data_IF_941927385277
#
_entry.id   IF_941927385277
#
_cell.length_a   1.000
_cell.length_b   1.000
_cell.length_c   1.000
_cell.angle_alpha   90.00
_cell.angle_beta   90.00
_cell.angle_gamma   90.00
#
_symmetry.space_group_name_H-M   'P 1'
#
loop_
_entity.id
_entity.type
_entity.pdbx_description
1 polymer ?
#
# COMPACT_ATOMS: atom_id res chain seq x y z
N UNK A 1 6.17 -16.79 -1.44
CA UNK A 1 6.39 -15.86 -0.08
C UNK A 1 5.59 -15.72 0.98
N UNK A 2 6.02 -15.86 1.87
CA UNK A 2 4.87 -16.17 3.53
C UNK A 2 5.22 -14.84 4.44
N UNK A 3 4.02 -14.46 5.36
CA UNK A 3 4.35 -13.50 6.28
C UNK A 3 3.01 -13.57 7.17
N UNK A 4 3.96 -14.02 8.57
CA UNK A 4 3.85 -13.87 9.86
C UNK A 4 3.62 -12.61 10.37
N UNK A 5 2.33 -12.15 10.61
CA UNK A 5 1.95 -11.11 11.63
C UNK A 5 1.79 -11.43 12.80
N UNK A 6 2.03 -10.50 13.79
CA UNK A 6 2.63 -10.93 15.20
C UNK A 6 1.74 -9.12 15.62
N UNK A 7 0.98 -9.49 16.86
CA UNK A 7 0.61 -8.81 18.33
C UNK A 7 2.03 -8.15 18.56
N UNK A 8 2.92 -8.34 18.63
CA UNK A 8 4.12 -7.75 19.73
C UNK A 8 4.61 -6.89 18.68
N UNK A 9 4.26 -5.14 19.28
CA UNK A 9 4.55 -4.20 18.03
C UNK A 9 5.75 -3.55 17.99
N UNK A 10 6.71 -3.80 19.40
CA UNK A 10 8.07 -3.65 19.99
C UNK A 10 8.77 -4.52 18.99
N UNK A 11 8.18 -5.79 18.71
CA UNK A 11 9.29 -6.41 18.04
C UNK A 11 9.91 -6.43 16.75
N UNK A 12 10.66 -7.18 16.19
CA UNK A 12 11.77 -6.72 14.85
C UNK A 12 10.38 -6.94 13.44
N UNK A 13 11.01 -6.16 12.60
CA UNK A 13 10.40 -5.92 11.55
C UNK A 13 11.06 -6.59 10.47
N UNK A 14 11.20 -8.36 10.71
CA UNK A 14 12.74 -8.62 9.85
C UNK A 14 11.84 -9.53 8.47
N UNK A 15 12.63 -8.85 7.53
CA UNK A 15 12.75 -9.69 6.44
C UNK A 15 13.44 -10.68 5.58
N UNK A 16 13.56 -11.67 6.04
CA UNK A 16 14.43 -12.95 5.59
C UNK A 16 13.67 -13.60 4.12
N UNK A 17 15.13 -13.10 3.58
CA UNK A 17 15.30 -13.84 1.79
C UNK A 17 16.52 -15.07 2.07
N UNK A 18 15.95 -16.18 1.26
CA UNK A 18 16.55 -17.45 1.03
C UNK A 18 17.29 -17.57 -0.28
N UNK A 19 18.34 -17.75 -0.60
CA UNK A 19 19.17 -18.12 -1.50
C UNK A 19 19.53 -19.37 -1.41
N UNK A 20 19.14 -20.25 -2.89
CA UNK A 20 19.40 -21.65 -3.11
C UNK A 20 21.05 -21.97 -2.93
N UNK A 21 22.41 -21.43 -3.26
CA UNK A 21 23.30 -21.36 -3.11
C UNK A 21 24.10 -20.28 -3.02
N UNK A 22 24.02 -19.11 -3.90
CA UNK A 22 24.45 -17.79 -3.99
C UNK A 22 24.41 -16.93 -3.41
N UNK A 23 24.43 -16.18 -2.64
CA UNK A 23 24.06 -15.12 -1.76
C UNK A 23 24.45 -13.55 -2.77
N UNK A 24 23.56 -13.27 -3.18
CA UNK A 24 23.49 -11.34 -3.98
C UNK A 24 24.58 -10.58 -3.63
N UNK A 25 25.68 -10.40 -4.97
CA UNK A 25 27.43 -9.80 -4.00
C UNK A 25 26.61 -8.72 -3.09
N UNK A 26 25.78 -7.74 -2.99
CA UNK A 26 25.37 -6.96 -2.65
C UNK A 26 24.57 -7.30 -1.16
N UNK A 27 24.06 -8.95 -1.28
CA UNK A 27 23.32 -9.12 -0.06
C UNK A 27 24.08 -8.84 1.23
N UNK A 28 24.82 -8.97 1.17
CA UNK A 28 25.75 -8.67 2.79
C UNK A 28 25.40 -7.42 3.59
N UNK A 29 25.56 -6.04 2.66
CA UNK A 29 25.35 -4.99 2.83
C UNK A 29 24.23 -4.54 3.52
N UNK A 30 22.76 -5.56 2.92
CA UNK A 30 21.36 -5.83 3.64
C UNK A 30 21.28 -6.08 4.69
N UNK A 31 22.30 -7.12 4.96
CA UNK A 31 22.08 -8.24 6.06
C UNK A 31 21.97 -7.23 7.48
N UNK A 32 20.97 -7.50 8.26
CA UNK A 32 20.75 -7.07 9.52
C UNK A 32 21.46 -7.80 10.67
N UNK A 33 23.18 -7.94 11.29
CA UNK A 33 22.68 -8.86 11.67
C UNK A 33 22.74 -8.84 13.14
N UNK A 34 22.51 -7.85 13.55
CA UNK A 34 21.67 -7.59 15.41
C UNK A 34 20.00 -8.01 15.13
N UNK A 35 19.45 -8.19 14.00
CA UNK A 35 18.03 -9.00 14.07
C UNK A 35 17.83 -10.27 13.32
N UNK A 36 17.33 -11.15 14.89
CA UNK A 36 16.59 -12.16 14.47
C UNK A 36 15.49 -12.60 14.18
N UNK A 37 15.11 -13.34 13.32
CA UNK A 37 14.11 -13.32 12.68
C UNK A 37 13.55 -14.52 13.10
N UNK A 38 12.93 -15.14 13.94
CA UNK A 38 12.35 -15.72 14.98
C UNK A 38 11.00 -16.58 14.40
N UNK A 39 10.67 -16.02 13.23
CA UNK A 39 9.18 -16.59 12.72
C UNK A 39 9.39 -17.33 11.26
N UNK A 40 11.16 -16.75 10.88
CA UNK A 40 11.45 -17.49 9.50
C UNK A 40 11.82 -18.91 10.14
N UNK A 41 11.81 -19.37 8.88
CA UNK A 41 12.29 -21.44 8.81
C UNK A 41 13.61 -21.08 9.37
N UNK A 42 14.17 -22.36 9.40
CA UNK A 42 15.34 -23.28 9.53
C UNK A 42 15.52 -23.02 7.62
N UNK A 43 16.57 -22.47 7.22
CA UNK A 43 17.06 -22.37 6.19
C UNK A 43 17.42 -23.71 5.78
N UNK A 44 17.81 -24.58 4.84
CA UNK A 44 18.33 -25.62 4.31
C UNK A 44 19.88 -25.95 4.51
N UNK A 45 20.51 -27.00 4.44
CA UNK A 45 22.32 -26.79 4.36
C UNK A 45 22.51 -26.05 3.28
N UNK A 46 21.60 -26.46 1.95
CA UNK A 46 22.55 -26.19 0.77
C UNK A 46 22.07 -23.91 0.62
N UNK A 47 21.05 -23.78 1.24
CA UNK A 47 20.71 -22.58 1.04
C UNK A 47 21.22 -21.51 2.00
N UNK A 48 21.71 -20.13 2.20
CA UNK A 48 22.05 -19.22 2.60
C UNK A 48 20.54 -17.62 2.75
N UNK A 49 20.30 -17.64 3.98
CA UNK A 49 19.45 -16.53 4.30
C UNK A 49 20.32 -15.26 4.68
N UNK A 50 19.37 -14.09 4.03
CA UNK A 50 20.04 -13.14 4.64
C UNK A 50 18.23 -12.19 5.49
N UNK A 51 18.99 -11.41 6.14
CA UNK A 51 17.46 -10.73 6.90
C UNK A 51 17.46 -9.48 6.61
N UNK A 52 16.94 -8.66 6.28
CA UNK A 52 16.43 -7.48 5.88
C UNK A 52 15.49 -6.92 7.42
N UNK A 53 16.28 -5.71 7.58
CA UNK A 53 15.27 -4.52 8.17
C UNK A 53 14.69 -4.08 7.52
N UNK A 54 13.09 -3.79 8.01
CA UNK A 54 12.48 -2.93 7.59
C UNK A 54 11.67 -1.84 8.77
N UNK A 55 12.03 -1.86 9.63
CA UNK A 55 11.20 -1.22 10.80
C UNK A 55 11.89 0.55 10.89
N UNK A 56 10.77 1.14 10.64
CA UNK A 56 11.01 2.56 10.51
C UNK A 56 11.37 3.09 8.91
N UNK A 57 11.17 2.32 7.82
CA UNK A 57 11.78 1.95 6.20
C UNK A 57 10.23 2.16 5.69
N UNK A 58 10.27 3.40 4.74
CA UNK A 58 9.14 3.29 3.53
C UNK A 58 9.16 2.03 2.90
N UNK A 59 8.06 1.80 2.05
CA UNK A 59 7.88 -0.03 1.16
C UNK A 59 8.97 0.62 -0.26
N UNK A 60 9.50 1.68 -0.33
CA UNK A 60 10.16 2.08 -2.02
C UNK A 60 11.81 1.85 -0.95
N UNK A 61 12.42 2.17 0.44
CA UNK A 61 13.49 1.72 0.50
C UNK A 61 13.62 0.31 0.76
N UNK A 62 12.42 -0.39 1.25
CA UNK A 62 12.60 -1.63 1.69
C UNK A 62 12.24 -2.91 0.42
N UNK A 63 11.99 -2.41 -0.94
CA UNK A 63 12.29 -2.43 -2.01
C UNK A 63 13.63 -2.44 -2.92
N UNK A 64 14.33 -1.40 -2.59
CA UNK A 64 15.27 -1.16 -2.71
C UNK A 64 16.33 -1.98 -2.36
N UNK A 65 16.06 -2.24 -1.22
CA UNK A 65 17.36 -3.11 -0.42
C UNK A 65 17.26 -4.27 -0.78
N UNK A 66 15.81 -5.20 -0.96
CA UNK A 66 15.46 -6.02 -1.33
C UNK A 66 16.27 -6.21 -2.70
N UNK A 67 15.71 -5.49 -3.95
CA UNK A 67 16.40 -5.56 -5.07
C UNK A 67 17.86 -5.49 -4.96
N UNK A 68 18.48 -4.52 -4.62
CA UNK A 68 20.01 -4.52 -4.64
C UNK A 68 20.62 -5.89 -3.91
N UNK A 69 19.84 -7.34 -2.68
CA UNK A 69 20.40 -7.65 -2.25
C UNK A 69 20.19 -9.00 -3.40
N UNK A 70 18.70 -8.79 -3.77
CA UNK A 70 18.75 -9.98 -4.86
C UNK A 70 19.79 -10.10 -6.01
N UNK A 71 19.47 -8.49 -6.36
CA UNK A 71 20.26 -8.70 -8.10
C UNK A 71 19.22 -8.36 -8.81
N UNK A 72 17.68 -8.43 -8.80
CA UNK A 72 16.58 -8.68 -9.76
C UNK A 72 16.67 -7.04 -10.40
N UNK A 73 16.40 -7.17 -11.71
CA UNK A 73 16.00 -6.61 -12.48
C UNK A 73 15.05 -6.06 -12.99
N UNK A 74 14.44 -4.56 -13.33
CA UNK A 74 12.87 -4.30 -13.52
C UNK A 74 13.00 -4.98 -14.50
N UNK A 75 11.67 -5.78 -15.00
CA UNK A 75 10.79 -5.88 -16.42
C UNK A 75 10.15 -4.73 -16.79
N UNK A 76 10.73 -4.05 -18.26
CA UNK A 76 10.17 -3.28 -18.07
C UNK A 76 8.26 -3.24 -19.00
N UNK A 77 7.74 -2.80 -18.42
CA UNK A 77 5.98 -3.24 -19.07
C UNK A 77 6.19 -3.22 -20.49
N UNK A 78 5.12 -3.96 -20.81
CA UNK A 78 4.68 -4.42 -22.24
C UNK A 78 3.69 -3.21 -22.79
N UNK A 79 3.93 -2.92 -24.32
CA UNK A 79 2.78 -1.77 -24.79
C UNK A 79 2.16 -2.06 -24.48
N UNK A 80 0.96 -3.50 -24.32
CA UNK A 80 -0.48 -3.53 -24.03
C UNK A 80 -0.72 -3.05 -22.15
N UNK A 81 0.22 -3.68 -21.59
CA UNK A 81 0.23 -2.94 -19.77
C UNK A 81 0.36 -1.76 -20.12
N UNK A 82 1.45 -1.09 -20.72
CA UNK A 82 1.33 0.70 -20.98
C UNK A 82 -0.01 1.71 -21.15
N UNK A 83 -0.62 0.70 -22.52
CA UNK A 83 -2.32 1.10 -22.87
C UNK A 83 -3.22 1.13 -21.70
N UNK A 84 -3.32 -0.17 -20.98
CA UNK A 84 -4.53 -0.38 -19.80
C UNK A 84 -4.15 0.31 -19.02
N UNK A 85 -2.55 0.86 -18.30
CA UNK A 85 -2.41 1.89 -17.22
C UNK A 85 -3.18 3.28 -17.92
N UNK A 86 -2.73 3.49 -18.96
CA UNK A 86 -3.01 5.02 -19.29
C UNK A 86 -4.78 4.49 -19.04
N UNK A 87 -5.59 3.68 -19.72
CA UNK A 87 -7.06 3.48 -19.77
C UNK A 87 -7.46 3.94 -18.73
N UNK A 88 -6.74 2.97 -17.50
CA UNK A 88 -7.18 3.04 -15.89
C UNK A 88 -6.85 4.58 -15.51
N UNK A 89 -6.27 5.13 -15.99
CA UNK A 89 -5.63 6.69 -15.28
C UNK A 89 -6.86 7.57 -16.33
N UNK A 90 -7.57 7.37 -17.16
CA UNK A 90 -8.43 8.25 -17.84
C UNK A 90 -9.50 7.97 -17.19
N UNK A 91 -9.79 6.63 -16.50
CA UNK A 91 -11.32 6.34 -16.02
C UNK A 91 -11.19 6.81 -14.58
N UNK A 92 -10.10 7.11 -14.11
CA UNK A 92 -10.02 7.70 -12.42
C UNK A 92 -9.77 8.94 -12.38
N UNK A 93 -9.09 9.98 -13.87
CA UNK A 93 -9.45 11.29 -13.71
C UNK A 93 -11.18 11.54 -13.85
N UNK A 94 -11.99 10.48 -14.85
CA UNK A 94 -13.10 11.09 -15.05
C UNK A 94 -14.13 10.80 -13.83
N UNK A 95 -13.72 9.64 -12.69
CA UNK A 95 -13.98 9.35 -11.62
C UNK A 95 -14.29 10.39 -10.75
N UNK A 96 -12.94 11.32 -10.51
CA UNK A 96 -12.84 12.32 -9.65
C UNK A 96 -13.54 13.11 -10.00
N UNK A 97 -14.22 13.73 -11.20
CA UNK A 97 -14.77 14.67 -11.21
C UNK A 97 -16.47 14.26 -11.85
N UNK A 98 -16.84 12.84 -11.60
CA UNK A 98 -18.15 12.54 -11.39
C UNK A 98 -18.65 12.33 -10.05
N UNK A 99 -17.65 12.55 -8.97
CA UNK A 99 -17.75 12.22 -7.73
C UNK A 99 -18.09 13.85 -7.12
N UNK A 100 -17.02 14.40 -7.37
CA UNK A 100 -17.03 16.03 -7.22
C UNK A 100 -18.54 16.46 -7.45
N UNK A 101 -19.20 16.53 -8.73
CA UNK A 101 -20.38 16.66 -9.44
C UNK A 101 -21.46 16.21 -8.65
N UNK A 102 -21.69 14.95 -7.94
CA UNK A 102 -22.54 13.97 -7.70
C UNK A 102 -22.66 14.82 -6.57
N UNK A 103 -21.39 14.59 -5.47
CA UNK A 103 -21.41 15.08 -4.34
C UNK A 103 -21.88 16.68 -4.32
N UNK A 104 -22.18 17.96 -4.99
CA UNK A 104 -22.77 18.61 -5.42
C UNK A 104 -23.75 18.54 -5.68
N UNK A 105 -24.56 18.24 -6.36
CA UNK A 105 -25.93 17.50 -6.67
C UNK A 105 -26.47 17.19 -5.19
N UNK A 106 -25.83 16.42 -4.39
CA UNK A 106 -26.71 16.18 -3.00
C UNK A 106 -26.52 17.15 -2.10
N UNK A 107 -25.72 17.68 -2.41
CA UNK A 107 -25.73 19.03 -1.27
C UNK A 107 -26.61 19.80 -1.34
N UNK A 108 -26.85 20.18 -2.59
CA UNK A 108 -27.65 21.08 -3.16
C UNK A 108 -29.28 20.79 -2.73
N UNK A 109 -29.51 19.05 -2.69
CA UNK A 109 -30.91 18.78 -2.66
C UNK A 109 -31.14 18.60 -1.00
N UNK A 110 -30.16 18.45 -0.33
CA UNK A 110 -29.97 18.09 1.23
C UNK A 110 -30.61 19.78 1.71
N UNK A 111 -29.64 20.75 1.09
CA UNK A 111 -29.99 22.44 1.25
C UNK A 111 -31.39 22.45 1.19
N UNK A 112 -31.96 22.55 -0.08
CA UNK A 112 -33.50 22.50 -0.65
C UNK A 112 -34.43 22.15 0.58
N UNK A 113 -33.96 20.91 0.80
CA UNK A 113 -34.95 20.11 1.67
C UNK A 113 -34.94 20.71 2.98
N UNK A 114 -33.74 20.77 3.79
CA UNK A 114 -33.58 21.87 5.19
C UNK A 114 -34.76 23.29 4.76
N UNK A 115 -34.25 24.09 3.55
CA UNK A 115 -34.81 25.70 3.12
C UNK A 115 -36.84 25.16 3.07
N UNK A 116 -36.94 24.24 3.08
CA UNK A 116 -38.66 23.70 2.86
C UNK A 116 -38.73 23.39 3.84
N UNK A 117 -38.47 22.63 4.33
CA UNK A 117 -38.49 22.27 6.35
C UNK A 117 -38.94 23.28 7.05
N UNK A 118 -37.58 23.74 7.20
CA UNK A 118 -37.47 25.29 8.08
C UNK A 118 -38.88 26.42 7.66
N UNK A 119 -39.35 26.46 6.26
CA UNK A 119 -40.52 27.36 5.66
C UNK A 119 -41.65 26.84 5.92
N UNK A 120 -42.03 25.44 6.16
CA UNK A 120 -43.03 24.76 6.35
C UNK A 120 -43.14 24.83 7.95
N UNK A 121 -42.32 24.80 8.83
CA UNK A 121 -42.17 24.93 10.10
C UNK A 121 -42.27 26.05 10.63
N UNK A 122 -42.25 27.07 9.85
CA UNK A 122 -42.93 28.66 10.51
C UNK A 122 -43.88 28.93 10.03
N UNK A 123 -44.28 28.33 9.13
CA UNK A 123 -45.95 28.77 8.27
C UNK A 123 -46.70 27.64 9.62
N UNK A 124 -46.47 26.39 10.20
CA UNK A 124 -47.08 25.69 10.98
C UNK A 124 -47.24 26.84 12.02
N UNK A 125 -46.32 27.45 12.85
CA UNK A 125 -45.90 28.21 14.07
C UNK A 125 -47.18 29.43 14.37
N UNK A 126 -47.25 30.15 12.59
CA UNK A 126 -48.30 31.36 12.70
C UNK A 126 -49.38 30.90 12.51
N UNK A 127 -49.99 29.50 12.21
CA UNK A 127 -51.31 29.25 12.21
C UNK A 127 -51.90 28.79 13.82
N UNK A 128 -50.87 28.81 14.92
CA UNK A 128 -51.26 28.30 16.00
C UNK A 128 -51.75 29.74 17.15
#
# INVERSE_FOLDING_TARGET
>A
MTVKQTDEQDGPAALTVYFAEKIGARAAEAHAADIQDKYAPAGLSTERSIVIDAKGLDYTEIWKRVKNATGAEDLPATPEELAEIEKYNKMDERSKVDRTRVAAIRQAKKDQERMLREARGEVEKLKQ
#
